data_IF_271805093761
#
_entry.id   IF_271805093761
#
_cell.length_a   1.000
_cell.length_b   1.000
_cell.length_c   1.000
_cell.angle_alpha   90.00
_cell.angle_beta   90.00
_cell.angle_gamma   90.00
#
_symmetry.space_group_name_H-M   'P 1'
#
loop_
_entity.id
_entity.type
_entity.pdbx_description
1 polymer ?
#
# COMPACT_ATOMS: atom_id res chain seq x y z
N UNK A 1 2.97 -12.52 5.19
CA UNK A 1 3.41 -11.74 3.80
C UNK A 1 3.45 -13.14 3.09
N UNK A 2 2.34 -13.35 1.78
CA UNK A 2 2.05 -14.27 0.95
C UNK A 2 3.67 -15.00 0.40
N UNK A 3 4.56 -15.63 0.37
CA UNK A 3 5.28 -16.32 -0.71
C UNK A 3 5.47 -15.95 -1.96
N UNK A 4 4.01 -15.46 -2.49
CA UNK A 4 4.27 -15.19 -3.96
C UNK A 4 4.01 -13.38 -3.95
N UNK A 5 3.64 -12.32 -3.01
CA UNK A 5 3.79 -11.57 -2.69
C UNK A 5 5.44 -10.99 -2.99
N UNK A 6 6.21 -11.54 -2.55
CA UNK A 6 7.35 -11.34 -1.75
C UNK A 6 8.20 -12.24 -3.36
N UNK A 7 7.85 -13.07 -4.06
CA UNK A 7 7.96 -13.91 -5.06
C UNK A 7 8.18 -12.33 -6.22
N UNK A 8 7.10 -11.94 -6.29
CA UNK A 8 7.00 -11.18 -7.31
C UNK A 8 7.61 -10.00 -7.82
N UNK A 9 7.85 -8.62 -6.09
CA UNK A 9 8.22 -7.68 -5.91
C UNK A 9 9.86 -8.10 -6.31
N UNK A 10 10.27 -9.11 -5.89
CA UNK A 10 11.77 -9.56 -6.47
C UNK A 10 12.05 -10.05 -7.60
N UNK A 11 11.11 -11.31 -7.94
CA UNK A 11 11.01 -11.44 -9.76
C UNK A 11 10.91 -10.12 -10.58
N UNK A 12 10.34 -9.04 -10.30
CA UNK A 12 9.84 -8.01 -10.88
C UNK A 12 11.20 -6.98 -11.04
N UNK A 13 12.02 -6.89 -9.90
CA UNK A 13 13.35 -6.21 -9.78
C UNK A 13 14.13 -6.76 -10.42
N UNK A 14 14.47 -8.49 -10.50
CA UNK A 14 15.36 -9.04 -10.90
C UNK A 14 15.25 -9.19 -12.47
N UNK A 15 13.76 -9.03 -13.03
CA UNK A 15 14.09 -8.58 -14.40
C UNK A 15 14.22 -7.19 -15.15
N UNK A 16 14.01 -6.07 -14.29
CA UNK A 16 14.90 -5.69 -14.94
C UNK A 16 15.96 -4.62 -14.95
N UNK A 17 16.54 -5.27 -13.78
CA UNK A 17 18.17 -5.73 -13.63
C UNK A 17 18.55 -6.32 -14.53
N UNK A 18 18.12 -7.63 -15.23
CA UNK A 18 18.18 -8.55 -16.18
C UNK A 18 18.15 -8.04 -17.77
N UNK A 19 16.93 -7.10 -17.91
CA UNK A 19 17.09 -6.81 -19.31
C UNK A 19 17.92 -5.09 -19.51
N UNK A 20 18.42 -4.82 -18.36
CA UNK A 20 19.37 -3.62 -18.22
C UNK A 20 20.44 -4.43 -19.09
N UNK A 21 20.91 -5.54 -18.15
CA UNK A 21 22.46 -6.12 -18.05
C UNK A 21 22.60 -6.63 -19.41
N UNK A 22 21.29 -7.37 -19.90
CA UNK A 22 21.26 -7.79 -21.49
C UNK A 22 21.77 -7.05 -22.35
N UNK A 23 20.65 -5.84 -22.38
CA UNK A 23 21.21 -4.47 -23.35
C UNK A 23 22.48 -4.26 -23.64
N UNK A 24 23.43 -3.73 -22.21
CA UNK A 24 24.42 -3.46 -22.36
C UNK A 24 25.86 -4.58 -22.37
N UNK A 25 25.60 -5.85 -22.70
CA UNK A 25 26.62 -7.22 -22.94
C UNK A 25 27.46 -7.80 -22.03
N UNK A 26 26.28 -7.54 -20.58
CA UNK A 26 26.31 -7.55 -19.16
C UNK A 26 27.49 -7.08 -18.45
N UNK A 27 28.12 -5.87 -18.85
CA UNK A 27 28.60 -5.01 -18.59
C UNK A 27 27.82 -4.16 -17.23
N UNK A 28 28.32 -4.60 -15.68
CA UNK A 28 27.84 -4.11 -14.21
C UNK A 28 28.37 -2.25 -14.16
N UNK A 29 28.99 -1.79 -15.30
CA UNK A 29 29.52 -0.49 -15.00
C UNK A 29 28.42 0.47 -16.14
N UNK A 30 27.65 -0.42 -16.96
CA UNK A 30 26.85 0.46 -17.74
C UNK A 30 25.45 0.66 -16.54
N UNK A 31 25.32 -0.08 -15.37
CA UNK A 31 24.27 0.51 -14.76
C UNK A 31 24.44 1.27 -14.07
N UNK A 32 25.40 2.21 -13.53
CA UNK A 32 26.11 3.46 -13.19
C UNK A 32 24.88 4.37 -14.36
N UNK A 33 24.92 4.37 -15.17
CA UNK A 33 24.72 5.40 -15.75
C UNK A 33 22.88 5.50 -15.88
N UNK A 34 22.47 4.21 -15.73
CA UNK A 34 20.74 4.38 -15.32
C UNK A 34 20.59 5.10 -14.27
N UNK A 35 21.50 5.58 -13.14
CA UNK A 35 21.31 5.91 -12.02
C UNK A 35 21.77 7.03 -12.11
N UNK A 36 20.36 8.04 -12.31
CA UNK A 36 20.72 9.51 -11.91
C UNK A 36 19.90 10.07 -10.31
N UNK A 37 20.99 10.18 -9.91
CA UNK A 37 20.50 11.05 -8.73
C UNK A 37 19.37 12.00 -8.75
N UNK A 38 19.22 13.30 -9.53
CA UNK A 38 18.58 14.16 -10.26
C UNK A 38 16.81 13.52 -10.68
N UNK A 39 16.99 12.67 -11.26
CA UNK A 39 16.35 11.87 -11.77
C UNK A 39 15.01 11.53 -10.48
N UNK A 40 16.10 10.61 -9.56
CA UNK A 40 15.48 10.18 -8.42
C UNK A 40 14.83 11.53 -7.30
N UNK A 41 15.70 11.98 -7.83
CA UNK A 41 14.77 13.09 -6.03
C UNK A 41 13.39 13.78 -7.04
N UNK A 42 13.97 14.04 -8.30
CA UNK A 42 12.58 15.05 -9.03
C UNK A 42 11.62 14.49 -8.93
N UNK A 43 11.35 12.59 -9.23
CA UNK A 43 10.34 11.48 -9.46
C UNK A 43 9.94 11.19 -7.85
N UNK A 44 10.38 11.15 -7.19
CA UNK A 44 10.43 10.17 -6.16
C UNK A 44 9.92 11.64 -5.24
N UNK A 45 10.91 12.78 -4.83
CA UNK A 45 10.40 13.57 -4.48
C UNK A 45 9.20 14.89 -4.03
N UNK A 46 9.06 14.83 -6.01
CA UNK A 46 7.97 15.35 -6.18
C UNK A 46 7.45 14.45 -6.11
N UNK A 47 6.18 13.23 -6.65
CA UNK A 47 5.62 12.56 -6.34
C UNK A 47 5.08 12.19 -4.78
N UNK A 48 6.00 12.57 -4.01
CA UNK A 48 5.60 12.15 -2.61
C UNK A 48 5.16 13.95 -2.10
N UNK A 49 5.61 14.63 -2.25
CA UNK A 49 5.12 16.31 -1.62
C UNK A 49 3.80 16.68 -2.36
N UNK A 50 3.96 16.23 -3.95
CA UNK A 50 2.30 16.01 -4.62
C UNK A 50 1.44 15.41 -3.65
N UNK A 51 1.53 13.74 -3.04
CA UNK A 51 0.47 13.34 -2.80
C UNK A 51 0.55 13.84 -1.57
N UNK A 52 1.35 14.14 -0.51
CA UNK A 52 1.33 14.93 0.82
C UNK A 52 0.16 16.09 0.73
N UNK A 53 0.37 16.99 -0.52
CA UNK A 53 -0.64 17.83 -0.42
C UNK A 53 -1.57 18.17 -0.96
N UNK A 54 -2.06 16.77 -1.46
CA UNK A 54 -3.70 16.20 -1.76
C UNK A 54 -4.10 15.79 -0.28
N UNK A 55 -3.69 15.06 0.71
CA UNK A 55 -4.21 15.00 2.27
C UNK A 55 -4.17 16.18 3.13
N UNK A 56 -4.80 15.68 4.43
CA UNK A 56 -4.55 16.14 5.51
C UNK A 56 -3.44 15.15 6.15
N UNK A 57 -2.25 16.42 6.48
CA UNK A 57 -0.96 15.61 7.31
C UNK A 57 -1.51 14.80 8.06
N UNK A 58 -2.25 14.79 8.90
CA UNK A 58 -2.08 13.25 9.57
C UNK A 58 -2.84 12.00 8.63
N UNK A 59 -3.36 11.99 7.85
CA UNK A 59 -3.71 10.93 7.42
C UNK A 59 -2.10 10.90 6.13
N UNK A 60 -1.93 11.74 5.45
CA UNK A 60 -0.63 11.46 4.94
C UNK A 60 0.52 10.50 5.87
N UNK A 61 0.77 11.02 6.94
CA UNK A 61 1.33 10.00 7.93
C UNK A 61 1.09 8.75 8.17
N UNK A 62 -0.47 8.25 8.84
CA UNK A 62 -1.21 7.08 8.56
C UNK A 62 -1.20 6.36 7.88
N UNK A 63 -0.68 7.07 6.11
CA UNK A 63 -0.48 6.46 5.29
C UNK A 63 1.12 5.65 5.23
N UNK A 64 2.00 6.60 5.08
CA UNK A 64 3.48 6.35 5.63
C UNK A 64 3.25 4.35 6.58
N UNK A 65 3.13 5.15 7.47
CA UNK A 65 2.83 4.26 8.72
C UNK A 65 2.44 3.08 8.03
N UNK A 66 1.23 3.02 7.41
CA UNK A 66 0.69 1.75 6.71
C UNK A 66 1.84 0.69 5.92
N UNK A 67 2.66 1.07 5.44
CA UNK A 67 4.01 0.20 4.77
C UNK A 67 4.24 -0.82 5.85
N UNK A 68 3.90 -0.79 6.75
CA UNK A 68 4.64 -2.10 7.82
C UNK A 68 3.17 -3.30 7.93
N UNK A 69 1.99 -2.56 7.31
CA UNK A 69 0.81 -4.00 7.28
C UNK A 69 1.37 -4.82 6.35
N UNK A 70 1.01 -4.68 5.25
CA UNK A 70 1.65 -6.15 4.36
C UNK A 70 2.81 -7.43 4.93
N UNK A 71 3.42 -6.40 5.99
CA UNK A 71 4.35 -7.31 6.59
C UNK A 71 4.34 -7.85 7.89
N UNK A 72 3.01 -7.46 8.52
CA UNK A 72 2.26 -8.43 9.38
C UNK A 72 1.26 -9.38 9.42
N UNK A 73 2.01 -10.79 8.99
CA UNK A 73 0.62 -11.59 9.08
C UNK A 73 -0.30 -12.11 10.11
N UNK A 74 -1.80 -11.49 9.99
CA UNK A 74 -2.65 -11.63 10.36
C UNK A 74 -3.89 -12.97 9.50
N UNK A 75 -3.46 -14.34 10.03
CA UNK A 75 -3.75 -15.03 9.10
C UNK A 75 -5.38 -15.02 10.04
N UNK A 76 -6.65 -14.40 8.92
CA UNK A 76 -7.68 -14.70 9.57
C UNK A 76 -8.16 -16.05 9.14
N UNK A 77 -8.73 -17.02 10.19
CA UNK A 77 -9.25 -17.97 9.45
C UNK A 77 -10.68 -17.70 10.22
N UNK A 78 -11.76 -17.95 9.23
CA UNK A 78 -13.11 -17.44 9.04
C UNK A 78 -13.50 -18.73 9.63
N UNK A 79 -13.03 -20.10 9.68
CA UNK A 79 -13.13 -21.36 9.77
C UNK A 79 -13.75 -21.58 11.81
N UNK A 80 -12.25 -20.83 12.39
CA UNK A 80 -12.13 -20.48 13.60
C UNK A 80 -13.17 -20.08 14.32
N UNK A 81 -13.62 -18.48 13.63
CA UNK A 81 -14.42 -17.45 13.86
C UNK A 81 -16.01 -18.34 13.79
N UNK A 82 -16.48 -18.96 12.67
CA UNK A 82 -17.32 -19.46 13.09
C UNK A 82 -17.64 -20.58 13.88
N UNK A 83 -16.66 -21.35 14.13
CA UNK A 83 -16.14 -21.89 15.55
C UNK A 83 -16.78 -21.45 17.17
N UNK A 84 -16.12 -20.37 17.43
CA UNK A 84 -16.44 -19.55 18.34
C UNK A 84 -17.99 -18.90 18.58
N UNK A 85 -18.10 -18.80 17.29
CA UNK A 85 -19.61 -17.84 17.55
C UNK A 85 -20.88 -19.08 18.09
N UNK A 86 -20.34 -20.33 17.04
CA UNK A 86 -21.13 -21.44 17.74
C UNK A 86 -21.18 -21.87 18.96
N UNK A 87 -19.64 -22.16 19.27
CA UNK A 87 -19.48 -21.95 20.96
C UNK A 87 -20.28 -21.23 21.89
N UNK A 88 -19.82 -19.49 21.46
CA UNK A 88 -20.46 -18.89 22.24
C UNK A 88 -22.44 -18.80 22.50
N UNK A 89 -23.12 -19.55 21.22
CA UNK A 89 -24.07 -19.59 21.07
C UNK A 89 -25.20 -20.52 22.17
N UNK A 90 -24.04 -21.86 22.03
CA UNK A 90 -23.86 -23.19 22.62
C UNK A 90 -24.12 -22.43 24.72
N UNK A 91 -22.85 -21.71 24.95
CA UNK A 91 -22.76 -21.26 25.90
C UNK A 91 -23.81 -20.50 26.53
N UNK A 92 -24.63 -19.17 25.83
CA UNK A 92 -25.80 -18.87 26.15
C UNK A 92 -26.99 -19.40 26.41
N UNK A 93 -27.17 -20.46 25.52
CA UNK A 93 -28.24 -21.44 25.84
C UNK A 93 -28.38 -22.26 26.77
N UNK A 94 -27.01 -22.66 27.28
CA UNK A 94 -26.79 -23.99 28.38
C UNK A 94 -26.91 -23.14 29.48
N UNK A 95 -26.01 -22.23 30.05
CA UNK A 95 -25.45 -21.79 31.22
C UNK A 95 -26.23 -20.22 31.09
N UNK A 96 -26.72 -19.39 29.79
CA UNK A 96 -27.06 -18.47 30.27
C UNK A 96 -26.05 -17.33 30.33
N UNK A 97 -26.52 -15.72 30.38
CA UNK A 97 -26.22 -14.68 29.68
C UNK A 97 -24.96 -14.59 30.55
N UNK A 98 -24.78 -14.74 31.88
CA UNK A 98 -23.44 -14.29 32.42
C UNK A 98 -22.89 -15.39 32.51
N UNK A 99 -22.74 -16.25 31.70
CA UNK A 99 -21.79 -17.21 31.46
C UNK A 99 -21.13 -16.90 30.12
N UNK A 100 -22.70 -16.03 29.31
CA UNK A 100 -21.57 -15.86 28.07
C UNK A 100 -20.92 -14.49 28.37
N UNK A 101 -20.82 -13.83 28.70
CA UNK A 101 -20.03 -12.61 29.68
C UNK A 101 -18.52 -12.83 29.50
N UNK A 102 -18.43 -13.83 30.44
CA UNK A 102 -17.54 -14.23 31.27
C UNK A 102 -16.37 -14.91 29.86
N UNK A 103 -16.97 -15.73 29.30
CA UNK A 103 -16.60 -16.34 28.11
C UNK A 103 -16.26 -15.42 26.91
N UNK A 104 -17.16 -14.62 27.04
CA UNK A 104 -16.94 -13.26 25.96
C UNK A 104 -15.41 -12.72 26.24
N UNK A 105 -15.01 -12.48 27.49
CA UNK A 105 -13.85 -11.71 28.11
C UNK A 105 -12.43 -12.35 27.62
N UNK A 106 -12.83 -13.80 26.96
CA UNK A 106 -11.81 -14.85 26.58
C UNK A 106 -11.51 -14.64 25.15
N UNK A 107 -12.15 -14.07 24.38
CA UNK A 107 -12.33 -13.41 22.78
C UNK A 107 -11.45 -12.18 22.67
N UNK A 108 -10.28 -12.51 21.85
CA UNK A 108 -9.40 -11.38 21.36
C UNK A 108 -9.77 -10.54 20.08
N UNK A 109 -10.95 -10.79 19.15
CA UNK A 109 -11.52 -10.81 18.32
C UNK A 109 -12.86 -9.54 19.23
N UNK A 110 -12.11 -7.94 18.71
CA UNK A 110 -12.83 -6.94 19.48
C UNK A 110 -14.05 -6.70 19.13
N UNK A 111 -14.39 -7.14 17.79
CA UNK A 111 -15.84 -6.62 17.17
C UNK A 111 -16.42 -7.56 17.48
N UNK A 112 -16.12 -9.04 17.58
CA UNK A 112 -16.89 -10.39 18.29
C UNK A 112 -17.28 -9.96 19.48
N UNK A 113 -16.24 -9.56 20.14
CA UNK A 113 -16.60 -9.54 21.54
C UNK A 113 -17.46 -8.46 21.89
N UNK A 114 -17.47 -6.90 21.35
CA UNK A 114 -18.49 -5.81 21.15
C UNK A 114 -19.76 -6.49 20.73
N UNK A 115 -19.96 -7.23 19.50
CA UNK A 115 -21.29 -7.68 19.29
C UNK A 115 -22.11 -8.67 20.76
N UNK A 116 -20.84 -9.80 20.88
CA UNK A 116 -21.77 -10.92 21.81
C UNK A 116 -22.01 -9.66 23.50
N UNK A 117 -21.46 -8.96 23.76
CA UNK A 117 -21.60 -7.84 24.75
C UNK A 117 -22.90 -7.23 24.82
N UNK A 118 -23.66 -6.41 23.21
CA UNK A 118 -24.43 -5.93 23.27
C UNK A 118 -25.64 -7.22 23.54
N UNK A 119 -25.55 -8.25 23.13
CA UNK A 119 -26.43 -9.51 23.32
C UNK A 119 -26.86 -9.55 24.89
N UNK A 120 -25.49 -9.84 25.17
CA UNK A 120 -25.91 -9.68 27.12
C UNK A 120 -26.29 -8.75 27.97
N UNK A 121 -26.03 -7.63 27.30
CA UNK A 121 -26.88 -6.61 27.73
C UNK A 121 -28.26 -6.17 27.64
N UNK A 122 -28.96 -7.10 26.58
CA UNK A 122 -30.23 -7.34 26.44
C UNK A 122 -30.41 -6.51 25.08
N UNK A 123 -29.81 -6.17 24.19
CA UNK A 123 -30.13 -4.89 23.93
C UNK A 123 -31.19 -5.60 22.43
N UNK A 124 -31.95 -4.88 21.60
CA UNK A 124 -32.60 -5.03 20.65
C UNK A 124 -31.83 -6.02 19.78
N UNK A 125 -31.95 -7.14 18.54
CA UNK A 125 -31.65 -7.62 17.85
C UNK A 125 -31.23 -6.64 16.60
N UNK A 126 -32.29 -6.29 16.15
CA UNK A 126 -32.42 -4.94 15.11
C UNK A 126 -31.25 -3.54 15.19
N UNK A 127 -31.03 -3.36 16.67
CA UNK A 127 -29.96 -2.56 17.15
C UNK A 127 -28.48 -2.81 17.17
N UNK A 128 -28.59 -4.17 17.57
CA UNK A 128 -27.27 -4.82 17.48
C UNK A 128 -27.01 -4.73 15.93
N UNK A 129 -27.31 -5.76 15.29
CA UNK A 129 -27.27 -5.25 13.92
C UNK A 129 -26.71 -4.16 13.67
N UNK A 130 -27.52 -3.20 13.51
CA UNK A 130 -27.63 -1.34 13.04
C UNK A 130 -25.74 -1.04 13.50
N UNK A 131 -25.74 -1.34 15.01
CA UNK A 131 -24.76 -0.74 15.40
C UNK A 131 -23.65 -1.36 14.62
N UNK A 132 -23.46 -2.84 14.46
CA UNK A 132 -22.27 -3.58 13.51
C UNK A 132 -22.00 -3.41 12.35
N UNK A 133 -23.40 -2.90 12.01
CA UNK A 133 -22.87 -3.01 10.58
C UNK A 133 -22.40 -1.27 10.54
N UNK A 134 -22.70 -0.40 11.45
CA UNK A 134 -22.02 1.08 11.31
C UNK A 134 -20.66 0.92 11.76
N UNK A 135 -20.39 0.33 12.60
CA UNK A 135 -18.95 0.27 13.01
C UNK A 135 -17.89 0.04 11.60
N UNK A 136 -18.83 -1.75 11.39
CA UNK A 136 -18.27 -2.04 9.79
C UNK A 136 -18.06 -1.19 8.84
N UNK A 137 -18.89 0.08 8.78
CA UNK A 137 -18.64 1.18 7.39
C UNK A 137 -17.82 2.04 8.35
N UNK A 138 -17.63 2.53 9.19
CA UNK A 138 -16.68 3.22 9.89
C UNK A 138 -15.35 2.85 9.78
N UNK A 139 -15.24 1.50 9.36
CA UNK A 139 -13.76 0.43 9.53
C UNK A 139 -13.24 0.57 8.43
N UNK A 140 -14.33 0.35 7.81
CA UNK A 140 -13.90 0.51 5.93
C UNK A 140 -13.86 1.79 5.52
N UNK A 141 -14.34 2.62 5.51
CA UNK A 141 -14.00 4.14 5.56
C UNK A 141 -12.73 4.55 5.97
N UNK A 142 -12.34 3.96 7.29
CA UNK A 142 -10.62 4.48 7.50
C UNK A 142 -9.98 4.07 6.61
N UNK A 143 -9.93 2.41 5.97
CA UNK A 143 -8.91 1.18 5.51
C UNK A 143 -9.43 2.40 3.90
N UNK A 144 -10.15 2.48 3.54
CA UNK A 144 -10.40 3.03 2.07
C UNK A 144 -9.42 4.31 2.27
N UNK A 145 -9.49 5.22 3.13
CA UNK A 145 -9.00 6.31 3.20
C UNK A 145 -6.82 5.71 3.09
N UNK A 146 -6.61 5.18 3.90
CA UNK A 146 -5.20 4.66 3.81
C UNK A 146 -4.77 4.20 2.29
N UNK A 147 -5.80 3.27 1.69
CA UNK A 147 -5.30 2.90 0.68
C UNK A 147 -5.90 3.96 -0.97
N UNK A 148 -6.60 5.26 -0.74
CA UNK A 148 -6.35 6.03 -1.18
C UNK A 148 -5.13 7.00 -1.82
N UNK A 149 -4.22 7.18 -0.20
CA UNK A 149 -3.20 7.45 0.15
C UNK A 149 -2.08 6.89 -1.17
N UNK A 150 -1.92 5.62 -0.56
CA UNK A 150 -1.37 4.62 -2.02
C UNK A 150 -1.62 4.62 -3.48
N UNK A 151 -3.05 4.71 -3.83
CA UNK A 151 -3.52 5.14 -5.03
C UNK A 151 -3.57 6.34 -5.51
N UNK A 152 -3.26 7.24 -4.84
CA UNK A 152 -3.03 8.79 -4.95
C UNK A 152 -1.40 8.75 -5.60
N UNK A 153 -0.44 8.07 -4.64
CA UNK A 153 0.77 8.59 -4.75
C UNK A 153 1.28 7.42 -6.00
N UNK A 154 0.25 6.62 -6.59
CA UNK A 154 0.99 5.61 -7.56
C UNK A 154 0.29 6.61 -9.07
N UNK A 155 -0.68 7.17 -8.66
CA UNK A 155 -1.05 7.92 -9.86
C UNK A 155 -0.11 8.93 -10.67
N UNK A 156 0.23 9.56 -9.16
CA UNK A 156 1.56 10.78 -8.97
C UNK A 156 3.28 10.40 -9.85
N UNK A 157 3.34 9.21 -9.63
CA UNK A 157 4.47 8.40 -9.88
C UNK A 157 4.85 9.08 -11.59
N UNK A 158 4.02 8.33 -12.35
CA UNK A 158 4.06 8.75 -14.05
C UNK A 158 3.85 9.78 -14.29
N UNK A 159 3.31 11.15 -13.37
CA UNK A 159 3.09 12.61 -14.09
C UNK A 159 4.51 13.03 -13.77
N UNK A 160 5.23 12.87 -12.16
CA UNK A 160 6.48 13.50 -11.98
C UNK A 160 7.56 12.73 -12.77
N UNK A 161 7.67 11.62 -13.64
CA UNK A 161 8.49 10.93 -14.49
C UNK A 161 8.22 11.40 -15.56
N UNK A 162 6.96 12.10 -16.12
CA UNK A 162 6.77 12.88 -17.63
C UNK A 162 7.59 14.12 -17.23
N UNK A 163 7.35 15.05 -16.22
CA UNK A 163 7.92 16.06 -15.53
C UNK A 163 9.98 16.04 -15.88
N UNK A 164 10.10 15.05 -14.99
CA UNK A 164 11.74 15.09 -15.39
C UNK A 164 12.06 14.80 -16.39
N UNK A 165 11.56 13.88 -17.50
CA UNK A 165 11.60 13.63 -18.80
C UNK A 165 12.10 14.83 -19.49
N UNK A 166 10.79 16.12 -19.43
CA UNK A 166 10.70 17.16 -19.53
C UNK A 166 11.71 18.05 -19.92
N UNK A 167 12.20 18.08 -17.99
CA UNK A 167 13.57 18.86 -17.68
C UNK A 167 14.66 18.30 -18.02
N UNK A 168 14.94 17.23 -18.34
CA UNK A 168 16.14 16.45 -19.02
C UNK A 168 16.31 17.20 -20.26
N UNK A 169 15.30 16.91 -21.17
CA UNK A 169 15.48 17.50 -22.58
C UNK A 169 15.82 19.14 -22.50
N UNK A 170 15.25 19.88 -21.79
CA UNK A 170 15.58 21.23 -21.57
C UNK A 170 16.93 21.11 -21.39
N UNK A 171 17.92 20.59 -20.88
CA UNK A 171 18.85 20.55 -19.94
C UNK A 171 19.67 19.95 -21.28
N UNK A 172 19.76 19.22 -21.90
CA UNK A 172 20.06 19.00 -23.26
C UNK A 172 19.97 19.60 -24.22
N UNK A 173 18.87 20.11 -24.71
CA UNK A 173 19.21 21.25 -25.48
C UNK A 173 20.14 22.57 -25.43
N UNK A 174 20.34 22.62 -24.05
CA UNK A 174 20.68 23.91 -23.68
C UNK A 174 22.44 23.35 -23.88
N UNK A 175 22.39 22.43 -23.44
CA UNK A 175 23.85 21.89 -23.97
C UNK A 175 24.27 21.32 -25.24
N UNK A 176 23.65 21.66 -26.23
CA UNK A 176 23.49 20.97 -27.53
C UNK A 176 25.09 21.47 -28.47
N UNK A 177 25.67 22.41 -27.90
CA UNK A 177 27.17 23.20 -28.41
C UNK A 177 28.20 22.39 -27.73
N UNK A 178 27.98 21.50 -27.06
CA UNK A 178 28.84 20.77 -26.21
C UNK A 178 28.55 18.99 -26.77
N UNK A 179 28.87 18.26 -27.47
CA UNK A 179 28.92 16.83 -27.79
C UNK A 179 29.29 16.23 -26.71
N UNK A 180 30.36 16.00 -25.87
CA UNK A 180 30.05 15.47 -24.61
C UNK A 180 29.58 15.50 -23.85
N UNK A 181 28.67 17.03 -23.65
CA UNK A 181 27.69 16.80 -22.56
C UNK A 181 26.34 15.77 -22.98
N UNK A 182 25.89 15.68 -24.06
CA UNK A 182 24.71 15.38 -24.62
C UNK A 182 24.55 13.59 -24.38
N UNK A 183 25.44 12.96 -23.86
CA UNK A 183 25.33 11.22 -23.68
C UNK A 183 24.64 11.03 -22.52
N UNK A 184 25.34 11.62 -21.01
CA UNK A 184 24.49 11.88 -19.93
C UNK A 184 23.09 11.96 -20.24
N UNK A 185 23.01 12.96 -20.44
CA UNK A 185 21.01 13.86 -20.65
C UNK A 185 20.51 12.94 -21.36
N UNK A 186 20.94 12.63 -23.06
CA UNK A 186 19.96 11.48 -23.52
C UNK A 186 19.72 9.94 -22.40
N UNK A 187 20.58 9.60 -21.57
CA UNK A 187 20.00 8.69 -20.75
C UNK A 187 18.82 8.81 -19.90
N UNK A 188 19.13 10.43 -18.87
CA UNK A 188 18.12 10.35 -18.03
C UNK A 188 16.82 11.00 -18.99
N UNK A 189 16.61 11.00 -19.98
CA UNK A 189 15.35 10.88 -20.83
C UNK A 189 14.74 9.95 -21.62
N UNK A 190 15.31 8.80 -21.83
CA UNK A 190 15.33 7.87 -22.09
C UNK A 190 14.63 7.14 -21.19
N UNK A 191 15.31 7.00 -19.84
CA UNK A 191 14.73 6.00 -18.86
C UNK A 191 13.97 6.64 -18.16
N UNK A 192 13.14 7.89 -18.29
CA UNK A 192 11.73 8.47 -17.76
C UNK A 192 10.62 7.77 -18.89
N UNK A 193 10.87 7.77 -20.35
CA UNK A 193 10.00 7.96 -20.90
C UNK A 193 9.92 6.04 -21.08
N UNK A 194 10.70 5.16 -20.84
CA UNK A 194 9.95 4.04 -21.00
C UNK A 194 8.80 3.29 -19.66
N UNK A 195 9.07 4.36 -19.17
CA UNK A 195 7.78 3.67 -18.21
C UNK A 195 6.59 4.58 -18.93
N UNK A 196 6.49 5.27 -19.52
CA UNK A 196 5.27 5.92 -20.53
C UNK A 196 4.69 5.00 -21.84
N UNK A 197 5.21 3.94 -21.82
CA UNK A 197 4.89 3.19 -22.95
C UNK A 197 4.12 1.72 -22.92
N UNK A 198 3.81 1.26 -21.16
CA UNK A 198 3.33 0.12 -20.60
C UNK A 198 1.60 1.03 -20.12
N UNK A 199 1.50 2.04 -20.40
CA UNK A 199 -0.32 2.18 -20.10
C UNK A 199 -0.70 2.03 -21.10
#
# INVERSE_FOLDING_TARGET
>A
MDIASLLSIIGGIAMVIFGVLSSNSFDITAMQMYIDPASVVITFGGSICSTIGCFKLADGINGFKSISLPFKDKTYDPSQTIRTIIDMSNVGRKEGLLALEEAANGIEDEFLKKGIMLVVDGTDPELVRGILETDMVCLETRHKDVIKFWEKWGEMGPAWGMIGTLLGLIAMLNKLSDPSAIGPQTVSYTHLRAHETEL
#
